data_IF_754710400269
#
_entry.id   IF_754710400269
#
_cell.length_a   1.000
_cell.length_b   1.000
_cell.length_c   1.000
_cell.angle_alpha   90.00
_cell.angle_beta   90.00
_cell.angle_gamma   90.00
#
_symmetry.space_group_name_H-M   'P 1'
#
loop_
_entity.id
_entity.type
_entity.pdbx_description
1 polymer ?
#
# COMPACT_ATOMS: atom_id res chain seq x y z
N UNK A 1 -9.75 -0.46 12.08
CA UNK A 1 -10.21 -0.18 10.87
C UNK A 1 -9.82 -2.33 10.35
N UNK A 2 -10.86 -3.11 10.93
CA UNK A 2 -10.97 -4.29 10.09
C UNK A 2 -10.80 -4.60 8.68
N UNK A 3 -11.55 -3.96 7.85
CA UNK A 3 -11.64 -4.07 6.40
C UNK A 3 -10.33 -3.15 5.92
N UNK A 4 -9.51 -2.36 6.20
CA UNK A 4 -8.57 -2.59 5.99
C UNK A 4 -7.67 -3.04 6.34
N UNK A 5 -7.21 -3.94 7.41
CA UNK A 5 -6.38 -5.08 7.31
C UNK A 5 -6.73 -6.37 6.61
N UNK A 6 -7.89 -7.14 6.49
CA UNK A 6 -8.16 -7.59 5.42
C UNK A 6 -7.60 -7.17 3.93
N UNK A 7 -7.98 -5.95 3.66
CA UNK A 7 -7.55 -5.60 2.14
C UNK A 7 -5.88 -5.55 1.91
N UNK A 8 -5.04 -5.11 3.45
CA UNK A 8 -3.90 -5.58 3.16
C UNK A 8 -3.49 -6.57 3.16
N UNK A 9 -4.11 -7.69 3.77
CA UNK A 9 -3.73 -8.84 3.60
C UNK A 9 -3.48 -9.75 2.60
N UNK A 10 -5.02 -9.34 1.69
CA UNK A 10 -4.99 -9.30 0.27
C UNK A 10 -4.30 -9.13 -0.78
N UNK A 11 -3.76 -8.13 -0.45
CA UNK A 11 -2.86 -7.14 -1.50
C UNK A 11 -1.64 -7.63 -1.05
N UNK A 12 -0.70 -7.97 -0.42
CA UNK A 12 0.26 -8.71 0.20
C UNK A 12 0.62 -10.02 -0.58
N UNK A 13 -1.00 -11.26 -0.23
CA UNK A 13 -1.23 -12.28 -1.07
C UNK A 13 -0.83 -11.98 -2.38
N UNK A 14 -1.25 -11.19 -3.26
CA UNK A 14 -1.40 -11.00 -4.50
C UNK A 14 -0.08 -10.52 -5.42
N UNK A 15 0.81 -9.26 -4.40
CA UNK A 15 2.06 -9.15 -4.48
C UNK A 15 3.02 -10.49 -4.42
N UNK A 16 2.71 -11.21 -3.71
CA UNK A 16 3.80 -11.95 -3.37
C UNK A 16 3.50 -13.42 -4.14
N UNK A 17 2.62 -13.65 -5.31
CA UNK A 17 1.84 -14.76 -5.95
C UNK A 17 1.87 -14.70 -7.29
N UNK A 18 1.42 -13.04 -7.30
CA UNK A 18 0.99 -13.04 -8.99
C UNK A 18 2.02 -12.35 -9.97
N UNK A 19 3.10 -11.80 -9.32
CA UNK A 19 3.37 -11.14 -9.98
C UNK A 19 4.91 -11.52 -10.91
N UNK A 20 4.80 -11.14 -12.20
CA UNK A 20 5.96 -11.97 -13.29
C UNK A 20 7.10 -11.89 -12.99
N UNK A 21 7.51 -13.19 -13.44
CA UNK A 21 9.07 -13.91 -13.50
C UNK A 21 9.90 -12.27 -13.95
N UNK A 22 11.24 -12.29 -13.41
CA UNK A 22 12.03 -10.71 -13.66
C UNK A 22 11.37 -9.25 -13.04
N UNK A 23 10.11 -9.26 -12.37
CA UNK A 23 10.06 -8.37 -11.90
C UNK A 23 10.46 -7.69 -10.58
N UNK A 24 11.71 -7.48 -10.19
CA UNK A 24 12.56 -7.24 -9.33
C UNK A 24 12.51 -5.69 -8.30
N UNK A 25 11.44 -4.93 -8.77
CA UNK A 25 11.46 -3.39 -8.00
C UNK A 25 9.70 -3.78 -7.83
N UNK A 26 8.59 -3.81 -8.41
CA UNK A 26 7.36 -3.50 -8.22
C UNK A 26 7.36 -5.09 -7.67
N UNK A 27 6.94 -4.90 -6.12
CA UNK A 27 7.03 -5.52 -4.96
C UNK A 27 6.90 -5.29 -3.81
N UNK A 28 6.11 -6.17 -3.00
CA UNK A 28 5.62 -6.23 -1.45
C UNK A 28 6.65 -5.23 -0.83
N UNK A 29 7.91 -4.70 -0.80
CA UNK A 29 8.86 -4.14 -0.27
C UNK A 29 8.72 -2.81 -1.04
N UNK A 30 8.46 -2.60 -2.32
CA UNK A 30 7.81 -1.19 -3.16
C UNK A 30 7.23 -0.67 -2.25
N UNK A 31 6.02 -1.66 -2.22
CA UNK A 31 4.97 -1.21 -1.96
C UNK A 31 4.70 -0.55 -0.44
N UNK A 32 5.44 -1.56 0.80
CA UNK A 32 5.36 -0.87 1.80
C UNK A 32 6.15 0.31 2.52
N UNK A 33 7.12 0.11 1.15
CA UNK A 33 8.20 1.51 1.17
C UNK A 33 7.30 2.75 0.85
N UNK A 34 6.52 3.08 0.14
CA UNK A 34 5.59 3.68 -1.00
C UNK A 34 4.62 3.99 0.92
N UNK A 35 3.92 2.76 1.05
CA UNK A 35 2.76 3.32 2.09
C UNK A 35 3.62 3.99 3.70
N UNK A 36 4.62 3.50 3.97
CA UNK A 36 5.89 4.12 4.94
C UNK A 36 6.14 5.81 4.57
N UNK A 37 5.89 5.72 3.61
CA UNK A 37 6.09 7.52 2.81
C UNK A 37 5.33 8.28 2.88
N UNK A 38 3.99 7.65 2.48
CA UNK A 38 2.52 8.31 2.43
C UNK A 38 2.40 8.65 3.89
N UNK A 39 2.70 7.82 4.99
CA UNK A 39 2.06 7.60 6.00
C UNK A 39 3.33 9.02 6.85
N UNK A 40 4.73 9.35 6.49
CA UNK A 40 5.38 10.49 6.60
C UNK A 40 4.74 11.74 6.02
N UNK A 41 4.11 11.56 5.11
CA UNK A 41 3.74 13.16 4.37
C UNK A 41 1.95 12.78 5.20
N UNK A 42 1.25 11.78 5.35
CA UNK A 42 -0.19 12.26 6.25
C UNK A 42 0.44 12.89 7.55
N UNK A 43 1.17 12.72 7.98
CA UNK A 43 1.75 13.32 9.39
C UNK A 43 2.38 14.82 9.15
N UNK A 44 3.13 14.89 7.99
CA UNK A 44 3.97 16.37 7.91
C UNK A 44 2.74 17.09 7.55
N UNK A 45 1.93 16.64 6.69
CA UNK A 45 0.40 17.56 6.19
C UNK A 45 -0.48 18.06 7.43
N UNK A 46 -0.98 16.84 8.45
CA UNK A 46 -1.73 17.00 9.23
C UNK A 46 -3.31 16.43 7.77
N UNK A 47 -2.81 15.96 7.11
CA UNK A 47 -3.92 15.13 6.57
C UNK A 47 -5.34 14.57 7.22
N UNK A 48 -6.54 15.46 7.02
CA UNK A 48 -7.56 14.49 7.80
C UNK A 48 -7.98 13.22 7.61
N UNK A 49 -8.36 12.39 8.84
CA UNK A 49 -8.42 10.92 8.69
C UNK A 49 -9.04 10.55 7.70
N UNK A 50 -9.65 10.98 7.30
CA UNK A 50 -10.53 10.06 6.01
C UNK A 50 -9.64 10.04 4.30
N UNK A 51 -9.36 11.76 4.48
CA UNK A 51 -8.27 11.83 3.20
C UNK A 51 -7.39 10.73 3.04
N UNK A 52 -6.59 10.59 4.50
CA UNK A 52 -5.71 9.79 5.43
C UNK A 52 -5.94 8.40 5.00
N UNK A 53 -6.93 7.98 4.87
CA UNK A 53 -7.63 6.59 4.63
C UNK A 53 -7.15 6.56 3.20
N UNK A 54 -8.08 7.24 2.49
CA UNK A 54 -7.73 6.86 0.79
C UNK A 54 -6.47 7.13 0.69
N UNK A 55 -5.52 7.56 0.89
CA UNK A 55 -4.06 7.82 0.42
C UNK A 55 -3.44 6.33 0.93
N UNK A 56 -3.90 5.71 1.52
CA UNK A 56 -3.59 4.61 2.63
C UNK A 56 -3.86 3.57 1.46
N UNK A 57 -5.25 3.84 0.86
CA UNK A 57 -5.75 2.29 0.35
C UNK A 57 -5.14 2.66 -0.96
N UNK A 58 -4.95 3.98 -1.50
CA UNK A 58 -3.98 3.77 -3.09
C UNK A 58 -2.71 3.67 -2.89
N UNK A 59 -2.15 4.35 -2.01
CA UNK A 59 -0.49 3.66 -2.08
C UNK A 59 -0.48 2.00 -2.02
N UNK A 60 -1.37 1.71 -0.95
CA UNK A 60 -1.41 -0.21 -0.73
C UNK A 60 -1.45 -1.03 -1.89
N UNK A 61 -2.61 0.10 -2.70
CA UNK A 61 -2.98 -0.90 -3.95
C UNK A 61 -2.15 -0.26 -5.40
N UNK A 62 -1.59 0.34 -5.42
CA UNK A 62 -0.98 0.98 -6.51
C UNK A 62 -0.12 -0.04 -7.23
N UNK A 63 0.27 -0.51 -7.07
CA UNK A 63 1.22 -1.89 -7.45
C UNK A 63 0.26 -3.58 -7.93
N UNK A 64 -1.19 -3.57 -7.92
CA UNK A 64 -1.89 -4.61 -8.18
C UNK A 64 -2.24 -4.78 -8.75
N UNK A 65 -1.12 -5.72 -9.78
CA UNK A 65 -1.33 -5.61 -11.52
C UNK A 65 0.16 -5.18 -12.27
#
# INVERSE_FOLDING_TARGET
>A
MPNYYKLRKRVLEILNSQLPEGLYYHSVNHTMSVLKTCNKYIRRQRIPTDDARLLRIGALTHDIG
#
